data_IF_854320194879
#
_entry.id   IF_854320194879
#
_cell.length_a   1.000
_cell.length_b   1.000
_cell.length_c   1.000
_cell.angle_alpha   90.00
_cell.angle_beta   90.00
_cell.angle_gamma   90.00
#
_symmetry.space_group_name_H-M   'P 1'
#
loop_
_entity.id
_entity.type
_entity.pdbx_description
1 polymer ?
#
# COMPACT_ATOMS: atom_id res chain seq x y z
N UNK A 1 -0.07 15.31 3.76
CA UNK A 1 -0.55 14.82 2.34
C UNK A 1 -1.85 13.57 2.54
N UNK A 2 -2.43 13.83 0.91
CA UNK A 2 -3.78 12.86 0.83
C UNK A 2 -3.36 11.69 0.45
N UNK A 3 -3.95 10.22 0.47
CA UNK A 3 -3.37 8.78 -0.24
C UNK A 3 -4.25 8.45 -1.36
N UNK A 4 -3.40 7.80 -2.27
CA UNK A 4 -3.69 7.05 -3.32
C UNK A 4 -4.15 5.59 -2.99
N UNK A 5 -5.24 4.51 -3.07
CA UNK A 5 -4.87 3.66 -3.01
C UNK A 5 -5.08 2.64 -3.80
N UNK A 6 -5.26 3.37 -5.04
CA UNK A 6 -4.82 2.58 -6.19
C UNK A 6 -3.21 2.75 -6.90
N UNK A 7 -3.34 3.96 -6.70
CA UNK A 7 -1.68 3.71 -7.06
C UNK A 7 -0.37 3.62 -6.34
N UNK A 8 -0.84 3.46 -5.09
CA UNK A 8 -0.41 2.27 -3.89
C UNK A 8 -0.31 1.28 -3.73
N UNK A 9 -1.45 0.38 -4.19
CA UNK A 9 -1.64 -0.82 -3.51
C UNK A 9 -1.41 -1.75 -5.24
N UNK A 10 -1.83 -1.00 -6.09
CA UNK A 10 -1.73 -1.11 -7.61
C UNK A 10 -0.39 -2.24 -7.78
N UNK A 11 0.68 -1.67 -7.58
CA UNK A 11 2.47 -2.01 -7.39
C UNK A 11 2.61 -3.11 -6.61
N UNK A 12 1.97 -2.98 -5.83
CA UNK A 12 1.97 -3.60 -4.31
C UNK A 12 1.77 -5.14 -4.00
N UNK A 13 2.70 -5.80 -3.56
CA UNK A 13 1.89 -7.96 -3.00
C UNK A 13 1.02 -7.68 -2.14
N UNK A 14 1.09 -6.48 -1.29
CA UNK A 14 -0.06 -6.14 -0.22
C UNK A 14 -1.25 -6.07 -0.77
N UNK A 15 -1.42 -6.04 -2.13
CA UNK A 15 -2.59 -5.65 -2.78
C UNK A 15 -3.13 -7.79 -2.81
N UNK A 16 -2.49 -8.37 -3.15
CA UNK A 16 -2.69 -9.91 -3.30
C UNK A 16 -3.80 -10.16 -1.97
N UNK A 17 -3.39 -9.71 -0.45
CA UNK A 17 -3.97 -9.95 0.63
C UNK A 17 -5.49 -9.10 0.70
N UNK A 18 -5.72 -8.58 -0.56
CA UNK A 18 -7.22 -7.77 -0.52
C UNK A 18 -7.88 -8.36 -1.69
N UNK A 19 -9.21 -8.17 -1.98
CA UNK A 19 -10.18 -7.90 -2.97
C UNK A 19 -10.90 -6.62 -3.02
N UNK A 20 -10.88 -6.34 -3.52
CA UNK A 20 -11.64 -4.89 -4.49
C UNK A 20 -13.04 -4.82 -4.41
N UNK A 21 -14.18 -4.43 -3.82
CA UNK A 21 -15.46 -4.58 -4.03
C UNK A 21 -15.98 -2.95 -3.71
N UNK A 22 -16.24 -2.65 -4.77
CA UNK A 22 -17.57 -1.21 -5.05
C UNK A 22 -16.69 0.41 -4.26
N UNK A 23 -15.05 0.09 -4.30
CA UNK A 23 -14.63 1.09 -3.86
C UNK A 23 -13.60 1.03 -2.51
N UNK A 24 -14.26 -0.02 -2.24
CA UNK A 24 -13.76 -0.65 -0.92
C UNK A 24 -12.40 -1.86 -1.06
N UNK A 25 -11.11 -1.57 -0.44
CA UNK A 25 -10.26 -2.92 -0.22
C UNK A 25 -11.10 -3.71 1.33
N UNK A 26 -11.01 -5.09 0.79
CA UNK A 26 -11.51 -5.86 1.84
C UNK A 26 -10.34 -6.37 2.06
N UNK A 27 -9.65 -7.02 3.23
CA UNK A 27 -8.95 -8.37 3.69
C UNK A 27 -9.31 -9.02 3.03
N UNK A 28 -8.71 -10.37 2.77
CA UNK A 28 -9.10 -11.67 1.98
C UNK A 28 -8.33 -12.54 2.99
N UNK A 29 -6.82 -12.22 3.28
CA UNK A 29 -5.90 -13.01 4.20
C UNK A 29 -5.08 -12.43 5.04
N UNK A 30 -4.74 -13.30 6.27
CA UNK A 30 -4.29 -12.72 7.25
C UNK A 30 -4.66 -12.19 8.59
N UNK A 31 -3.69 -11.59 9.39
CA UNK A 31 -4.73 -10.31 10.10
C UNK A 31 -5.22 -9.67 10.02
N UNK A 32 -6.67 -9.53 11.07
CA UNK A 32 -7.89 -8.24 10.52
C UNK A 32 -8.68 -9.17 9.16
N UNK A 33 -8.10 -10.12 8.91
CA UNK A 33 -9.12 -10.93 7.62
C UNK A 33 -10.57 -10.14 7.78
N UNK A 34 -11.17 -9.92 6.96
CA UNK A 34 -12.93 -9.08 6.47
C UNK A 34 -12.71 -7.63 7.02
N UNK A 35 -11.29 -7.22 7.26
CA UNK A 35 -11.62 -5.45 7.53
C UNK A 35 -11.19 -4.54 6.36
N UNK A 36 -11.98 -3.52 6.37
CA UNK A 36 -12.23 -2.83 4.62
C UNK A 36 -11.40 -1.63 5.23
N UNK A 37 -10.96 -1.03 4.49
CA UNK A 37 -10.69 -0.03 3.88
C UNK A 37 -10.42 1.15 2.71
N UNK A 38 -10.69 1.96 2.55
CA UNK A 38 -11.16 2.85 0.88
C UNK A 38 -10.46 4.24 1.24
N UNK A 39 -10.29 5.13 0.17
CA UNK A 39 -9.95 6.38 0.36
C UNK A 39 -11.18 7.23 -0.09
N UNK A 40 -11.48 8.69 0.78
CA UNK A 40 -12.06 9.09 0.39
C UNK A 40 -11.64 10.55 0.73
N UNK A 41 -11.52 11.18 -0.53
CA UNK A 41 -10.89 12.95 -0.59
C UNK A 41 -9.80 12.79 0.24
N UNK A 42 -8.52 11.49 -0.63
CA UNK A 42 -7.37 11.65 0.01
C UNK A 42 -7.42 11.01 1.61
N UNK A 43 -8.12 10.68 2.39
CA UNK A 43 -8.14 10.38 4.02
C UNK A 43 -8.22 8.74 3.67
N UNK A 44 -8.03 8.54 4.27
CA UNK A 44 -8.23 6.87 4.97
C UNK A 44 -9.08 6.41 5.88
N UNK A 45 -10.36 5.83 5.55
CA UNK A 45 -11.55 5.70 5.88
C UNK A 45 -11.29 3.54 6.10
N UNK A 46 -11.21 3.18 7.68
CA UNK A 46 -10.91 2.32 7.80
C UNK A 46 -11.29 1.64 8.75
N UNK A 47 -11.74 0.56 9.20
CA UNK A 47 -12.09 -0.22 10.38
C UNK A 47 -11.05 -1.46 10.65
N UNK A 48 -9.95 -1.34 10.03
CA UNK A 48 -8.52 -2.68 10.36
C UNK A 48 -8.09 -1.94 11.77
N UNK A 49 -8.15 -0.60 12.39
CA UNK A 49 -7.14 -0.22 12.98
C UNK A 49 -5.58 0.63 12.53
N UNK A 50 -4.78 0.72 13.57
CA UNK A 50 -3.40 1.32 12.79
C UNK A 50 -3.05 0.23 11.72
N UNK A 51 -2.95 -0.83 11.79
CA UNK A 51 -2.39 -1.99 10.78
C UNK A 51 -2.41 -1.05 9.53
N UNK A 52 -3.70 -0.17 8.85
CA UNK A 52 -4.27 -0.17 7.49
C UNK A 52 -2.92 0.94 7.41
N UNK A 53 -2.47 1.80 8.37
CA UNK A 53 -1.28 3.08 8.07
C UNK A 53 -0.46 1.98 7.18
N UNK A 54 0.40 0.95 7.74
CA UNK A 54 1.30 0.00 6.53
C UNK A 54 0.69 -0.21 5.06
N UNK A 55 -0.50 -0.91 5.19
CA UNK A 55 -1.00 -1.46 3.95
C UNK A 55 -1.71 -0.38 3.24
N UNK A 56 -1.89 0.54 3.27
CA UNK A 56 -2.11 1.78 2.90
C UNK A 56 -1.12 3.09 1.69
N UNK A 57 -0.01 2.34 3.05
CA UNK A 57 1.61 3.59 2.68
C UNK A 57 1.30 4.47 3.35
N UNK A 58 0.29 4.97 4.26
CA UNK A 58 0.13 6.60 4.53
C UNK A 58 1.53 6.75 5.71
N UNK A 59 2.04 5.42 6.26
CA UNK A 59 2.95 5.88 7.41
C UNK A 59 4.08 6.45 6.76
N UNK A 60 4.20 5.84 5.01
CA UNK A 60 5.60 6.88 4.23
C UNK A 60 4.78 7.97 3.71
N UNK A 61 3.66 8.48 3.76
CA UNK A 61 3.63 9.87 3.54
C UNK A 61 3.86 10.65 4.67
N UNK A 62 3.33 10.44 5.81
CA UNK A 62 3.68 10.62 7.05
C UNK A 62 5.47 11.28 7.27
N UNK A 63 6.14 10.05 6.92
CA UNK A 63 7.42 10.11 6.98
C UNK A 63 8.22 10.91 5.93
N UNK A 64 7.85 11.24 4.91
CA UNK A 64 7.76 11.92 3.56
C UNK A 64 7.57 13.21 3.79
N UNK A 65 6.65 13.90 4.41
CA UNK A 65 6.35 15.43 5.04
C UNK A 65 7.04 15.41 6.33
N UNK A 66 7.42 14.71 7.03
CA UNK A 66 8.22 14.89 8.08
C UNK A 66 9.90 15.24 7.91
N UNK A 67 10.05 14.17 6.75
CA UNK A 67 12.05 14.24 6.71
C UNK A 67 12.08 14.65 5.13
N UNK A 68 13.35 15.05 5.28
CA UNK A 68 13.73 15.43 4.03
C UNK A 68 14.61 14.09 3.24
N UNK A 69 14.53 13.51 2.24
CA UNK A 69 15.00 12.49 1.60
C UNK A 69 16.58 13.03 1.43
N UNK A 70 17.25 12.21 2.38
CA UNK A 70 18.76 12.63 2.43
C UNK A 70 19.67 11.07 1.44
N UNK A 71 20.59 11.72 0.83
CA UNK A 71 21.48 10.68 0.28
C UNK A 71 21.46 10.71 -1.27
N UNK A 72 22.41 9.43 -1.89
CA UNK A 72 21.93 9.59 -3.27
C UNK A 72 20.66 8.90 -3.78
N UNK A 73 19.73 9.18 -3.28
CA UNK A 73 18.61 8.49 -3.88
C UNK A 73 17.25 9.37 -3.82
N UNK A 74 17.85 10.92 -3.13
CA UNK A 74 16.71 11.82 -3.40
C UNK A 74 16.32 12.37 -4.42
N UNK A 75 16.70 12.62 -5.28
CA UNK A 75 16.22 12.74 -6.65
C UNK A 75 15.31 11.75 -7.32
N UNK A 76 15.34 10.50 -6.71
CA UNK A 76 14.59 9.69 -7.19
C UNK A 76 12.96 9.55 -6.18
N UNK A 77 13.51 9.86 -5.02
CA UNK A 77 11.81 10.26 -4.23
C UNK A 77 11.45 11.44 -4.78
N UNK A 78 11.84 12.50 -4.90
CA UNK A 78 11.63 13.66 -5.63
C UNK A 78 11.18 13.62 -6.55
N UNK A 79 11.58 12.85 -7.93
CA UNK A 79 10.80 12.40 -9.13
C UNK A 79 9.75 11.67 -8.85
N UNK A 80 9.36 10.78 -7.78
CA UNK A 80 8.18 9.81 -7.51
C UNK A 80 6.84 10.82 -6.80
N UNK A 81 7.21 11.82 -6.17
CA UNK A 81 6.72 13.13 -5.07
C UNK A 81 6.07 13.73 -6.13
N UNK A 82 6.91 13.71 -7.55
CA UNK A 82 6.70 14.96 -8.50
C UNK A 82 5.80 14.19 -9.49
N UNK A 83 6.05 12.97 -9.95
CA UNK A 83 5.38 12.12 -10.95
C UNK A 83 4.15 11.79 -10.42
N UNK A 84 3.76 11.30 -9.65
CA UNK A 84 2.66 10.35 -8.75
C UNK A 84 2.07 11.14 -7.55
N UNK A 85 2.02 11.75 -7.58
CA UNK A 85 1.22 12.40 -5.69
C UNK A 85 -0.02 11.62 -5.36
N UNK A 86 0.78 11.68 -4.18
CA UNK A 86 -0.23 10.48 -3.13
C UNK A 86 -0.02 8.92 -3.37
N UNK A 87 1.23 9.11 -4.05
CA UNK A 87 2.01 7.58 -4.03
C UNK A 87 2.45 7.05 -2.79
N UNK A 88 1.78 6.37 -2.03
CA UNK A 88 2.09 5.87 -0.87
C UNK A 88 3.32 4.22 -0.96
N UNK A 89 3.56 3.94 0.36
CA UNK A 89 4.61 2.63 -0.13
C UNK A 89 3.79 1.56 1.24
N UNK A 90 2.94 0.87 0.33
CA UNK A 90 2.58 -0.41 0.81
C UNK A 90 3.47 -1.42 1.61
N UNK A 91 3.17 -1.90 2.76
CA UNK A 91 3.96 -2.80 3.70
C UNK A 91 2.56 -3.54 4.33
N UNK A 92 3.31 -5.26 4.65
CA UNK A 92 2.71 -5.98 5.43
C UNK A 92 3.35 -6.40 6.51
N UNK A 93 3.82 -5.79 8.09
CA UNK A 93 4.76 -5.96 8.45
C UNK A 93 4.00 -7.53 9.65
N UNK A 94 2.74 -7.97 9.44
CA UNK A 94 1.92 -9.54 9.98
C UNK A 94 1.93 -10.47 9.57
N UNK A 95 1.77 -10.06 8.33
CA UNK A 95 1.34 -11.72 7.55
C UNK A 95 2.82 -11.54 6.35
N UNK A 96 3.86 -11.59 7.00
CA UNK A 96 5.18 -11.82 6.08
C UNK A 96 5.10 -13.16 5.47
N UNK A 97 4.18 -14.31 5.71
CA UNK A 97 4.57 -15.53 5.06
C UNK A 97 3.51 -15.01 3.54
N UNK A 98 2.41 -14.50 4.30
CA UNK A 98 1.32 -14.02 3.05
C UNK A 98 1.93 -13.18 2.02
N UNK A 99 2.81 -12.25 2.35
CA UNK A 99 3.50 -11.78 1.44
C UNK A 99 4.14 -12.32 0.28
N UNK A 100 5.20 -13.51 1.06
CA UNK A 100 6.48 -14.18 0.22
C UNK A 100 5.49 -14.97 -0.78
N UNK A 101 4.17 -15.65 -0.34
CA UNK A 101 3.54 -16.41 -1.36
C UNK A 101 3.74 -15.30 -2.93
N UNK A 102 2.72 -14.08 -2.91
CA UNK A 102 2.71 -13.48 -4.09
C UNK A 102 3.91 -12.99 -4.78
N UNK A 103 4.99 -12.77 -3.80
CA UNK A 103 6.33 -12.50 -4.50
C UNK A 103 7.20 -13.61 -5.47
N UNK A 104 7.25 -15.31 -4.61
CA UNK A 104 7.43 -16.10 -5.16
C UNK A 104 6.80 -16.48 -6.32
N UNK A 105 5.48 -16.42 -6.46
CA UNK A 105 4.36 -16.32 -7.84
C UNK A 105 4.78 -15.32 -8.92
N UNK A 106 5.30 -13.97 -8.35
CA UNK A 106 5.40 -12.90 -10.01
C UNK A 106 6.45 -13.60 -10.36
N UNK A 107 7.78 -14.29 -10.04
CA UNK A 107 8.47 -14.77 -10.77
C UNK A 107 8.44 -15.44 -11.88
N UNK A 108 7.40 -16.16 -12.08
CA UNK A 108 6.77 -17.50 -13.12
C UNK A 108 5.77 -16.97 -13.29
N UNK A 109 4.61 -15.85 -13.45
CA UNK A 109 3.37 -15.52 -13.73
C UNK A 109 3.08 -13.85 -13.26
N UNK A 110 2.60 -13.65 -14.50
CA UNK A 110 1.65 -11.88 -13.92
C UNK A 110 1.14 -11.59 -12.50
N UNK A 111 1.54 -10.67 -11.76
CA UNK A 111 0.70 -10.82 -10.58
C UNK A 111 -0.91 -10.50 -10.78
N UNK A 112 -0.92 -9.58 -12.00
CA UNK A 112 -2.13 -8.92 -11.50
C UNK A 112 -3.00 -10.51 -12.41
N UNK A 113 -2.69 -11.13 -12.56
CA UNK A 113 -3.28 -12.38 -13.12
C UNK A 113 -3.37 -13.92 -12.68
N UNK A 114 -3.84 -14.05 -10.98
CA UNK A 114 -3.91 -15.39 -10.78
C UNK A 114 -5.22 -15.21 -9.96
#
# INVERSE_FOLDING_TARGET
MGINLELTLYPSFVLSLFHYNNGTYVKAAGIKKECKMRAEDGYLVTDCGDEALYWSGAWFMDLLDSEEPKGSISWLVDLLKSQYPMLGLAVDPHDPLHILIPIFLSQSTSYHGN
#
